data_IF_509161744558
#
_entry.id   IF_509161744558
#
_cell.length_a   1.000
_cell.length_b   1.000
_cell.length_c   1.000
_cell.angle_alpha   90.00
_cell.angle_beta   90.00
_cell.angle_gamma   90.00
#
_symmetry.space_group_name_H-M   'P 1'
#
loop_
_entity.id
_entity.type
_entity.pdbx_description
1 polymer ?
#
# COMPACT_ATOMS: atom_id res chain seq x y z
N UNK A 1 19.44 -20.03 -3.80
CA UNK A 1 18.08 -20.75 -4.35
C UNK A 1 16.52 -20.17 -2.90
N UNK A 2 16.22 -19.00 -3.10
CA UNK A 2 15.37 -18.49 -2.25
C UNK A 2 14.17 -18.52 -2.60
N UNK A 3 13.54 -19.73 -1.87
CA UNK A 3 11.95 -19.82 -2.14
C UNK A 3 11.47 -19.15 -1.67
N UNK A 4 10.81 -18.15 -1.93
CA UNK A 4 9.38 -16.82 -1.60
C UNK A 4 8.24 -17.77 -1.52
N UNK A 5 7.57 -17.97 -0.73
CA UNK A 5 6.59 -18.98 -0.23
C UNK A 5 5.50 -17.80 -0.22
N UNK A 6 4.31 -17.44 -1.72
CA UNK A 6 3.10 -16.88 -1.83
C UNK A 6 2.27 -17.09 -0.80
N UNK A 7 2.73 -16.06 -0.25
CA UNK A 7 1.76 -15.05 1.40
C UNK A 7 0.63 -14.86 0.55
N UNK A 8 -0.65 -15.00 0.59
CA UNK A 8 -1.83 -14.92 0.06
C UNK A 8 -2.03 -13.01 0.00
N UNK A 9 -1.79 -12.86 -1.21
CA UNK A 9 -2.22 -11.04 -1.50
C UNK A 9 -3.73 -11.62 -1.36
N UNK A 10 -4.46 -11.09 -0.34
CA UNK A 10 -5.71 -11.24 -0.43
C UNK A 10 -5.74 -9.16 -0.49
N UNK A 11 -6.00 -8.87 -1.30
CA UNK A 11 -6.98 -7.52 -1.77
C UNK A 11 -8.23 -7.48 -1.58
N UNK A 12 -8.79 -7.02 -0.54
CA UNK A 12 -10.38 -6.86 -0.05
C UNK A 12 -10.80 -5.68 -0.81
N UNK A 13 -11.31 -5.77 -2.13
CA UNK A 13 -12.33 -4.61 -2.87
C UNK A 13 -13.50 -3.96 -2.55
N UNK A 14 -14.22 -3.28 -1.55
CA UNK A 14 -15.34 -2.88 -1.48
C UNK A 14 -15.97 -2.50 -2.70
N UNK A 15 -16.99 -2.97 -3.11
CA UNK A 15 -17.79 -2.54 -4.48
C UNK A 15 -18.29 -1.54 -4.22
N UNK A 16 -18.61 -0.41 -3.51
CA UNK A 16 -19.38 0.50 -2.98
C UNK A 16 -18.76 1.47 -4.56
N UNK A 17 -19.39 2.86 -4.69
CA UNK A 17 -18.98 3.31 -5.67
C UNK A 17 -18.45 4.29 -5.41
N UNK A 18 -18.32 4.31 -3.63
CA UNK A 18 -16.88 5.13 -3.09
C UNK A 18 -15.39 4.55 -3.34
N UNK A 19 -14.53 5.66 -3.75
CA UNK A 19 -13.10 5.16 -3.95
C UNK A 19 -12.21 4.94 -3.18
N UNK A 20 -12.54 4.36 -1.70
CA UNK A 20 -12.12 4.05 -0.57
C UNK A 20 -11.84 2.31 -0.59
N UNK A 21 -10.35 2.33 -0.45
CA UNK A 21 -9.76 0.32 -0.70
C UNK A 21 -9.27 0.31 0.92
N UNK A 22 -9.29 -0.49 1.28
CA UNK A 22 -8.50 -1.42 2.48
C UNK A 22 -8.06 -2.55 2.11
N UNK A 23 -6.92 -2.53 1.58
CA UNK A 23 -5.97 -4.03 1.40
C UNK A 23 -5.15 -4.31 2.77
N UNK A 24 -5.08 -5.77 2.85
CA UNK A 24 -4.60 -6.53 4.02
C UNK A 24 -3.95 -7.16 3.16
N UNK A 25 -2.41 -7.16 3.76
CA UNK A 25 -1.19 -7.77 3.04
C UNK A 25 -0.83 -8.55 4.38
N UNK A 26 -0.85 -10.07 3.96
CA UNK A 26 -0.33 -10.88 5.21
C UNK A 26 0.94 -11.55 4.11
N UNK A 27 1.91 -11.02 5.43
CA UNK A 27 3.50 -11.54 4.92
C UNK A 27 4.39 -12.60 6.23
N UNK A 28 5.17 -12.96 5.75
CA UNK A 28 6.15 -14.22 7.39
C UNK A 28 5.80 -13.08 8.26
N UNK A 29 6.55 -11.56 7.98
CA UNK A 29 7.12 -10.50 8.58
C UNK A 29 5.67 -10.12 9.43
N UNK A 30 4.47 -10.07 9.05
CA UNK A 30 3.56 -9.79 10.38
C UNK A 30 2.20 -9.59 9.12
N UNK A 31 1.19 -8.60 9.45
CA UNK A 31 -0.01 -8.19 8.85
C UNK A 31 0.45 -6.72 8.84
N UNK A 32 0.01 -6.27 7.20
CA UNK A 32 0.10 -5.13 6.91
C UNK A 32 -1.30 -4.74 6.54
N UNK A 33 -2.34 -3.77 6.85
CA UNK A 33 -3.26 -2.90 6.85
C UNK A 33 -3.07 -1.57 5.91
N UNK A 34 -3.86 -1.84 4.53
CA UNK A 34 -3.78 -0.09 4.48
C UNK A 34 -5.23 0.42 4.12
N UNK A 35 -5.31 1.72 4.48
CA UNK A 35 -6.77 2.36 3.81
C UNK A 35 -6.31 3.49 2.90
N UNK A 36 -7.07 3.57 1.87
CA UNK A 36 -6.55 4.40 0.67
C UNK A 36 -7.98 4.82 -0.24
N UNK A 37 -7.90 6.13 -1.21
CA UNK A 37 -8.34 6.14 -2.16
C UNK A 37 -7.27 5.27 -3.02
N UNK A 38 -8.11 4.19 -3.81
CA UNK A 38 -7.47 3.86 -5.32
C UNK A 38 -8.21 4.24 -6.43
N UNK A 39 -7.03 4.42 -7.74
CA UNK A 39 -7.97 4.88 -9.09
C UNK A 39 -6.49 4.12 -9.95
N UNK A 40 -7.20 2.74 -10.74
CA UNK A 40 -6.65 2.25 -11.29
C UNK A 40 -6.87 3.21 -12.66
N UNK A 41 -5.42 3.88 -13.48
CA UNK A 41 -6.45 4.41 -15.21
C UNK A 41 -4.51 3.71 -16.23
N UNK A 42 -5.25 3.53 -16.70
CA UNK A 42 -4.21 2.11 -17.76
C UNK A 42 -3.36 1.41 -16.87
N UNK A 43 -2.40 2.06 -17.40
CA UNK A 43 -1.17 1.26 -16.57
C UNK A 43 -0.40 2.00 -14.97
N UNK A 44 -1.18 2.31 -14.76
CA UNK A 44 -1.13 3.39 -13.71
C UNK A 44 -1.70 3.15 -12.19
N UNK A 45 -1.84 2.90 -11.00
CA UNK A 45 -1.85 2.77 -9.59
C UNK A 45 -1.83 3.84 -8.98
N UNK A 46 -2.84 5.09 -8.97
CA UNK A 46 -3.04 6.07 -7.50
C UNK A 46 -3.51 5.55 -6.35
N UNK A 47 -2.50 5.98 -5.58
CA UNK A 47 -3.27 5.31 -3.97
C UNK A 47 -3.11 6.98 -3.46
N UNK A 48 -3.71 7.13 -3.18
CA UNK A 48 -4.19 8.82 -2.32
C UNK A 48 -4.81 8.66 -0.97
N UNK A 49 -3.91 9.50 -0.13
CA UNK A 49 -4.61 9.41 1.50
C UNK A 49 -3.82 7.86 1.83
N UNK A 50 -2.84 7.70 1.46
CA UNK A 50 -2.46 6.34 2.13
C UNK A 50 -2.00 6.40 3.94
N UNK A 51 -3.20 5.50 4.77
CA UNK A 51 -2.80 5.29 5.75
C UNK A 51 -2.33 3.71 5.67
N UNK A 52 -1.45 3.29 6.82
CA UNK A 52 -0.81 2.31 6.93
C UNK A 52 -0.82 2.17 8.77
N UNK A 53 -1.37 0.68 8.59
CA UNK A 53 -1.89 0.32 10.18
C UNK A 53 -1.00 -1.38 9.63
N UNK A 54 -1.60 -2.02 10.97
CA UNK A 54 -1.48 -3.57 11.23
C UNK A 54 -0.95 -3.88 12.61
N UNK A 55 -0.13 -5.11 12.35
CA UNK A 55 0.42 -5.34 13.89
C UNK A 55 1.63 -4.11 14.52
N UNK A 56 1.32 -3.84 15.45
CA UNK A 56 1.94 -2.68 15.84
C UNK A 56 3.89 -3.15 16.54
N UNK A 57 3.99 -4.44 16.59
CA UNK A 57 4.82 -4.95 16.88
C UNK A 57 6.25 -4.78 15.47
N UNK A 58 5.53 -4.91 14.13
CA UNK A 58 6.23 -4.81 12.95
C UNK A 58 6.35 -3.41 12.75
N UNK A 59 7.42 -3.13 12.26
CA UNK A 59 7.90 -1.64 11.79
C UNK A 59 7.93 -2.22 10.23
N UNK A 60 7.44 -1.37 9.57
CA UNK A 60 7.26 -1.32 7.91
C UNK A 60 8.44 -0.42 7.44
N UNK A 61 9.79 -0.66 6.86
CA UNK A 61 10.58 -0.09 6.61
C UNK A 61 10.07 0.13 5.17
N UNK A 62 10.53 1.43 4.84
CA UNK A 62 10.50 1.98 3.24
C UNK A 62 11.24 0.72 2.53
N UNK A 63 12.17 -0.01 2.40
CA UNK A 63 12.76 -1.48 1.45
C UNK A 63 11.51 -2.11 1.74
N UNK A 64 11.04 -2.87 2.57
CA UNK A 64 9.70 -3.55 2.51
C UNK A 64 8.39 -3.11 2.16
N UNK A 65 8.22 -1.71 2.30
CA UNK A 65 7.32 -1.19 1.07
C UNK A 65 7.48 -0.99 0.10
N UNK A 66 8.18 -0.88 -0.28
CA UNK A 66 8.59 -0.70 -1.43
C UNK A 66 8.73 -1.99 -2.33
N UNK A 67 9.27 -3.46 -1.47
CA UNK A 67 9.40 -5.27 -1.90
C UNK A 67 7.79 -5.15 -2.69
N UNK A 68 6.46 -4.83 -1.29
CA UNK A 68 5.34 -5.07 -1.32
C UNK A 68 4.82 -3.96 -2.83
N UNK A 69 4.87 -3.12 -3.06
CA UNK A 69 4.37 -2.42 -4.31
C UNK A 69 5.28 -2.88 -5.39
N UNK A 70 5.98 -3.36 -5.70
CA UNK A 70 6.66 -4.04 -6.58
C UNK A 70 5.85 -5.49 -6.82
N UNK A 71 5.69 -5.98 -5.89
CA UNK A 71 4.57 -7.07 -6.05
C UNK A 71 3.23 -6.91 -6.48
N UNK A 72 2.83 -6.07 -6.16
CA UNK A 72 1.37 -5.22 -6.47
C UNK A 72 1.53 -5.21 -7.50
N UNK A 73 2.46 -4.13 -8.12
CA UNK A 73 2.79 -4.04 -9.73
C UNK A 73 3.02 -5.36 -10.44
N UNK A 74 3.23 -6.20 -9.93
CA UNK A 74 3.54 -7.55 -11.61
C UNK A 74 2.02 -8.17 -11.13
N UNK A 75 1.25 -8.16 -10.10
CA UNK A 75 0.18 -8.70 -9.66
C UNK A 75 -1.44 -7.98 -10.64
N UNK A 76 -0.84 -6.45 -10.51
CA UNK A 76 -2.00 -5.46 -10.94
C UNK A 76 -1.68 -5.38 -12.81
N UNK A 77 -0.67 -5.86 -13.13
CA UNK A 77 -0.27 -5.45 -13.64
C UNK A 77 0.20 -4.02 -14.90
N UNK A 78 0.44 -3.30 -14.20
CA UNK A 78 0.35 -1.90 -13.88
C UNK A 78 2.72 -1.41 -13.99
N UNK A 79 2.34 -0.31 -14.78
CA UNK A 79 3.81 0.35 -14.73
C UNK A 79 4.03 1.63 -13.88
N UNK A 80 3.60 1.70 -13.34
CA UNK A 80 3.57 2.69 -12.07
C UNK A 80 2.76 2.81 -10.81
N UNK A 81 3.08 2.88 -9.64
CA UNK A 81 2.86 2.93 -8.15
C UNK A 81 2.68 4.40 -8.41
N UNK A 82 1.54 5.64 -7.66
CA UNK A 82 2.08 6.78 -7.40
C UNK A 82 0.95 6.95 -6.26
N UNK A 83 1.96 7.18 -5.11
CA UNK A 83 1.49 7.00 -3.86
C UNK A 83 1.15 8.33 -2.95
N UNK A 84 -0.10 8.70 -2.55
CA UNK A 84 0.60 10.06 -1.86
C UNK A 84 -0.25 9.73 -0.43
N UNK A 85 0.72 9.83 1.12
CA UNK A 85 0.44 9.54 2.17
C UNK A 85 -1.00 10.33 2.35
N UNK A 86 -1.84 9.46 4.17
CA UNK A 86 -2.73 10.14 4.51
C UNK A 86 -2.44 11.61 5.30
N UNK A 87 -2.68 12.28 5.33
CA UNK A 87 -2.02 13.10 6.73
C UNK A 87 -2.18 12.88 7.66
N UNK A 88 -0.81 12.98 8.26
CA UNK A 88 -0.55 12.77 9.83
C UNK A 88 -1.60 13.06 10.74
N UNK A 89 -2.27 12.22 11.30
CA UNK A 89 -3.13 12.52 12.55
C UNK A 89 -2.41 12.70 14.05
N UNK A 90 -1.08 11.83 13.60
CA UNK A 90 -0.38 11.64 14.89
C UNK A 90 0.82 11.41 14.49
N UNK A 91 1.91 11.60 15.59
CA UNK A 91 3.55 11.66 15.25
C UNK A 91 4.29 13.21 14.70
N UNK A 92 5.48 12.84 13.99
CA UNK A 92 6.57 14.11 13.85
C UNK A 92 5.50 14.88 12.52
N UNK A 93 5.18 16.46 12.53
CA UNK A 93 4.87 17.13 11.46
C UNK A 93 2.84 16.96 11.29
N UNK A 94 2.28 16.72 12.44
CA UNK A 94 0.85 16.65 12.61
C UNK A 94 -0.03 17.87 11.16
N UNK A 95 -0.92 17.07 10.84
CA UNK A 95 -1.50 18.12 9.56
C UNK A 95 -0.79 18.54 8.37
N UNK A 96 0.77 17.58 8.11
CA UNK A 96 1.30 17.83 6.75
C UNK A 96 0.88 16.18 6.11
N UNK A 97 0.73 16.47 4.84
CA UNK A 97 0.56 15.98 4.18
C UNK A 97 2.04 14.96 3.92
N UNK A 98 2.32 13.57 3.75
CA UNK A 98 3.25 12.92 2.78
C UNK A 98 3.93 13.70 1.90
N UNK A 99 4.87 13.71 1.06
CA UNK A 99 5.52 14.09 -0.49
C UNK A 99 4.95 12.88 -1.15
N UNK A 100 4.20 13.11 -2.05
CA UNK A 100 3.96 12.17 -2.89
C UNK A 100 5.28 11.21 -3.44
N UNK A 101 5.29 9.78 -3.92
CA UNK A 101 6.42 9.16 -4.48
C UNK A 101 6.04 8.12 -4.99
N UNK A 102 6.78 7.94 -6.49
CA UNK A 102 6.63 7.27 -7.48
C UNK A 102 7.24 5.53 -7.29
N UNK A 103 6.56 4.76 -8.02
CA UNK A 103 7.92 3.47 -7.98
C UNK A 103 7.36 2.86 -9.40
N UNK A 104 8.03 2.52 -10.79
CA UNK A 104 8.41 2.53 -11.85
C UNK A 104 9.28 1.02 -11.98
#
# INVERSE_FOLDING_TARGET
MVAIELLDLCIVVDQSDDPHFVAIIETNRGRLETLCEAILSDKTLELKGLHIGGDPRVEWGWADLRALARLVMERLDVDEIVVTGGVRTTGGNPGRQPKQWRIR
#
